data_IF_787696626448
#
_entry.id   IF_787696626448
#
_cell.length_a   1.000
_cell.length_b   1.000
_cell.length_c   1.000
_cell.angle_alpha   90.00
_cell.angle_beta   90.00
_cell.angle_gamma   90.00
#
_symmetry.space_group_name_H-M   'P 1'
#
loop_
_entity.id
_entity.type
_entity.pdbx_description
1 polymer ?
#
# COMPACT_ATOMS: atom_id res chain seq x y z
N UNK A 1 -19.78 32.59 27.92
CA UNK A 1 -18.63 30.69 27.68
C UNK A 1 -18.48 30.75 26.61
N UNK A 2 -17.62 30.95 25.59
CA UNK A 2 -17.20 30.31 24.46
C UNK A 2 -17.12 29.12 24.49
N UNK A 3 -17.48 28.29 23.40
CA UNK A 3 -17.41 26.73 23.43
C UNK A 3 -15.57 26.97 22.57
N UNK A 4 -14.59 26.01 23.72
CA UNK A 4 -13.38 25.55 23.44
C UNK A 4 -13.15 24.80 22.18
N UNK A 5 -12.65 25.67 21.17
CA UNK A 5 -12.09 24.71 19.77
C UNK A 5 -11.14 23.43 20.22
N UNK A 6 -11.49 22.32 20.24
CA UNK A 6 -11.03 21.45 20.47
C UNK A 6 -9.90 21.47 18.88
N UNK A 7 -8.82 21.41 19.17
CA UNK A 7 -7.82 21.37 17.91
C UNK A 7 -8.22 19.78 17.06
N UNK A 8 -8.23 19.47 16.42
CA UNK A 8 -8.27 18.41 15.76
C UNK A 8 -6.88 17.72 15.43
N UNK A 9 -6.38 17.07 16.39
CA UNK A 9 -4.69 16.71 15.97
C UNK A 9 -5.10 15.28 15.16
N UNK A 10 -4.28 15.77 14.02
CA UNK A 10 -3.66 14.59 12.98
C UNK A 10 -4.10 13.46 13.73
N UNK A 11 -4.62 12.47 12.84
CA UNK A 11 -4.76 11.23 13.25
C UNK A 11 -3.04 10.56 13.47
N UNK A 12 -3.05 9.87 14.64
CA UNK A 12 -1.86 9.62 15.25
C UNK A 12 -1.47 8.38 14.79
N UNK A 13 -2.35 7.97 13.44
CA UNK A 13 -1.44 6.61 12.79
C UNK A 13 -1.42 6.94 11.26
N UNK A 14 -0.68 7.48 10.53
CA UNK A 14 -0.32 7.64 9.21
C UNK A 14 -1.17 6.36 8.45
N UNK A 15 -2.45 6.81 7.79
CA UNK A 15 -2.48 6.01 6.89
C UNK A 15 -2.03 5.04 6.33
N UNK A 16 -2.61 3.50 6.01
CA UNK A 16 -1.44 2.53 4.95
C UNK A 16 -2.67 1.92 4.12
N UNK A 17 -1.95 1.37 3.29
CA UNK A 17 -2.67 0.75 2.07
C UNK A 17 -2.59 -0.64 1.59
N UNK A 18 -2.66 -1.25 1.33
CA UNK A 18 -2.97 -2.82 0.98
C UNK A 18 -3.67 -2.75 -0.30
N UNK A 19 -3.05 -3.14 -1.93
CA UNK A 19 -3.71 -3.19 -2.38
C UNK A 19 -3.97 -5.02 -3.34
N UNK A 20 -5.22 -5.67 -2.92
CA UNK A 20 -5.47 -6.86 -2.74
C UNK A 20 -5.60 -6.81 -4.54
N UNK A 21 -4.61 -7.33 -4.92
CA UNK A 21 -4.00 -7.85 -6.44
C UNK A 21 -4.52 -8.89 -7.26
N UNK A 22 -4.97 -8.71 -8.14
CA UNK A 22 -6.21 -10.30 -8.76
C UNK A 22 -5.67 -9.63 -10.32
N UNK A 23 -5.26 -10.80 -10.96
CA UNK A 23 -5.44 -11.41 -12.36
C UNK A 23 -6.43 -10.32 -13.01
N UNK A 24 -7.52 -10.94 -12.96
CA UNK A 24 -8.79 -10.43 -13.69
C UNK A 24 -8.98 -8.64 -13.28
N UNK A 25 -8.51 -8.04 -12.27
CA UNK A 25 -8.35 -6.51 -12.39
C UNK A 25 -7.48 -6.05 -13.12
N UNK A 26 -6.17 -6.46 -12.90
CA UNK A 26 -4.69 -6.11 -14.05
C UNK A 26 -4.98 -6.77 -15.69
N UNK A 27 -5.76 -7.33 -15.92
CA UNK A 27 -6.48 -7.50 -17.42
C UNK A 27 -6.91 -6.43 -18.23
N UNK A 28 -7.69 -5.44 -17.38
CA UNK A 28 -7.96 -3.88 -17.73
C UNK A 28 -7.11 -3.31 -17.70
N UNK A 29 -6.86 -2.47 -18.93
CA UNK A 29 -5.95 -1.19 -18.77
C UNK A 29 -6.45 -0.10 -18.15
N UNK A 30 -7.34 0.15 -18.07
CA UNK A 30 -8.78 1.00 -17.51
C UNK A 30 -8.28 1.50 -16.33
N UNK A 31 -7.85 -0.32 -15.56
CA UNK A 31 -8.15 -0.43 -13.99
C UNK A 31 -6.26 0.07 -13.33
N UNK A 32 -5.24 -0.39 -14.70
CA UNK A 32 -3.85 0.01 -14.30
C UNK A 32 -4.08 1.26 -14.36
N UNK A 33 -4.36 2.18 -15.55
CA UNK A 33 -4.42 3.41 -15.22
C UNK A 33 -4.73 3.98 -14.42
N UNK A 34 -5.98 3.93 -14.09
CA UNK A 34 -6.59 4.56 -12.57
C UNK A 34 -5.43 3.98 -11.17
N UNK A 35 -5.61 3.11 -11.26
CA UNK A 35 -4.64 2.39 -9.79
C UNK A 35 -3.33 3.40 -10.16
N UNK A 36 -2.60 3.32 -10.97
CA UNK A 36 -1.16 4.14 -11.33
C UNK A 36 -1.65 5.63 -10.60
N UNK A 37 -2.62 5.87 -11.37
CA UNK A 37 -2.80 7.49 -11.00
C UNK A 37 -3.14 7.61 -9.56
N UNK A 38 -4.24 6.92 -8.94
CA UNK A 38 -4.12 6.70 -7.34
C UNK A 38 -2.90 6.64 -6.62
N UNK A 39 -1.98 6.07 -6.84
CA UNK A 39 -0.76 5.56 -6.27
C UNK A 39 0.13 6.92 -6.40
N UNK A 40 -0.25 7.37 -7.39
CA UNK A 40 1.66 8.79 -7.81
C UNK A 40 0.54 9.73 -6.85
N UNK A 41 -1.09 10.02 -7.05
CA UNK A 41 -1.66 10.91 -6.40
C UNK A 41 -1.24 10.29 -4.64
N UNK A 42 -1.36 9.70 -3.84
CA UNK A 42 -1.17 9.04 -2.76
C UNK A 42 0.19 9.03 -2.20
N UNK A 43 1.22 9.11 -3.12
CA UNK A 43 2.49 9.49 -2.73
C UNK A 43 3.25 10.70 -3.21
N UNK A 44 2.22 11.52 -3.73
CA UNK A 44 2.54 13.09 -3.53
C UNK A 44 2.14 13.84 -2.99
N UNK A 45 0.99 13.18 -2.32
CA UNK A 45 -0.07 14.14 -0.94
C UNK A 45 0.83 13.03 0.27
N UNK A 46 1.46 12.17 0.31
CA UNK A 46 1.88 11.46 1.68
C UNK A 46 3.23 11.13 1.73
N UNK A 47 3.99 11.21 0.78
CA UNK A 47 5.44 11.62 0.48
C UNK A 47 5.97 9.70 0.28
N UNK A 48 6.82 9.69 -0.40
CA UNK A 48 7.40 7.94 -1.18
C UNK A 48 7.64 7.28 -0.20
N UNK A 49 7.75 7.03 0.71
CA UNK A 49 8.09 6.34 2.00
C UNK A 49 6.25 5.77 2.56
N UNK A 50 5.20 6.40 2.01
CA UNK A 50 4.28 6.04 2.39
C UNK A 50 4.22 4.46 2.32
N UNK A 51 3.36 3.73 3.16
CA UNK A 51 3.37 2.54 3.19
C UNK A 51 2.02 1.76 2.17
N UNK A 52 2.45 1.53 0.92
CA UNK A 52 2.17 0.94 -0.32
C UNK A 52 2.19 -0.55 -0.06
N UNK A 53 1.24 -1.62 -0.27
CA UNK A 53 2.01 -2.94 0.22
C UNK A 53 1.04 -3.44 -0.94
N UNK A 54 1.45 -4.69 -2.52
CA UNK A 54 0.37 -5.73 -3.09
C UNK A 54 -0.02 -6.62 -2.39
N UNK A 55 -0.49 -6.84 -2.18
CA UNK A 55 -1.30 -8.59 -1.85
C UNK A 55 -1.93 -9.34 -3.33
N UNK A 56 -0.44 -10.13 -3.59
CA UNK A 56 -0.83 -10.90 -4.62
C UNK A 56 -1.66 -12.55 -4.52
N UNK A 57 -3.49 -12.03 -4.92
CA UNK A 57 -3.77 -13.21 -4.64
C UNK A 57 -3.99 -14.43 -6.12
N UNK A 58 -3.54 -14.06 -7.19
CA UNK A 58 -3.42 -14.87 -8.65
C UNK A 58 -2.66 -14.18 -9.68
N UNK A 59 -2.10 -12.64 -9.23
CA UNK A 59 -1.70 -11.39 -10.21
C UNK A 59 -0.20 -11.93 -10.31
N UNK A 60 0.41 -11.70 -11.01
CA UNK A 60 1.91 -11.87 -11.07
C UNK A 60 2.07 -10.14 -10.94
N UNK A 61 3.73 -9.94 -10.33
CA UNK A 61 3.95 -8.70 -9.92
C UNK A 61 4.94 -7.87 -11.00
N UNK A 62 4.24 -8.60 -12.52
CA UNK A 62 4.69 -8.10 -13.89
C UNK A 62 3.55 -7.55 -14.23
N UNK A 63 2.40 -7.88 -13.87
CA UNK A 63 0.84 -6.68 -14.11
C UNK A 63 0.62 -5.52 -13.07
N UNK A 64 1.42 -5.33 -12.32
CA UNK A 64 1.73 -4.31 -10.99
C UNK A 64 2.25 -3.29 -11.89
N UNK A 65 1.28 -2.06 -11.93
CA UNK A 65 2.10 -0.74 -12.02
C UNK A 65 3.09 -0.52 -11.91
N UNK A 66 4.07 0.45 -12.52
CA UNK A 66 5.78 0.56 -12.21
C UNK A 66 6.01 0.93 -10.78
N UNK A 67 5.40 2.02 -10.30
CA UNK A 67 4.95 2.27 -9.11
C UNK A 67 5.15 1.56 -8.01
N UNK A 68 4.29 0.58 -8.19
CA UNK A 68 3.56 -0.63 -6.90
C UNK A 68 4.63 -1.50 -7.36
N UNK A 69 5.76 -2.16 -8.26
CA UNK A 69 6.71 -3.32 -8.78
C UNK A 69 8.12 -2.61 -8.00
N UNK A 70 8.17 -1.36 -7.59
CA UNK A 70 9.21 -1.45 -6.48
C UNK A 70 9.13 -1.17 -5.17
N UNK A 71 7.96 -1.46 -4.69
CA UNK A 71 7.45 -1.45 -3.50
C UNK A 71 7.17 -3.20 -3.36
N UNK A 72 6.94 -3.59 -2.05
CA UNK A 72 6.54 -4.60 -1.65
C UNK A 72 5.38 -5.10 -2.03
N UNK A 73 5.51 -6.33 -2.77
CA UNK A 73 4.50 -7.13 -2.74
C UNK A 73 4.82 -8.41 -2.71
N UNK A 74 3.60 -8.95 -2.16
CA UNK A 74 3.48 -10.20 -1.01
C UNK A 74 2.52 -11.12 -1.78
N UNK A 75 3.25 -12.09 -2.17
CA UNK A 75 1.78 -13.55 -2.39
C UNK A 75 1.05 -13.65 -1.51
N UNK A 76 0.00 -14.38 -1.58
CA UNK A 76 -0.91 -14.60 -0.55
C UNK A 76 -0.85 -16.21 -0.28
N UNK A 77 -0.09 -16.33 -1.31
CA UNK A 77 0.35 -18.04 -1.08
C UNK A 77 1.17 -18.54 -0.42
N UNK A 78 2.27 -17.18 0.16
CA UNK A 78 3.16 -17.15 1.16
C UNK A 78 2.72 -17.37 2.66
N UNK A 79 3.56 -18.77 3.60
CA UNK A 79 2.92 -19.16 4.57
C UNK A 79 3.46 -18.23 6.05
N UNK A 80 3.81 -16.94 5.60
CA UNK A 80 4.41 -15.81 6.18
C UNK A 80 3.77 -14.40 5.38
N UNK A 81 2.93 -14.45 4.64
CA UNK A 81 2.69 -13.01 4.03
C UNK A 81 2.00 -12.24 4.86
N UNK A 82 1.27 -12.62 6.46
CA UNK A 82 0.74 -11.59 6.70
C UNK A 82 1.87 -10.95 7.64
N UNK A 83 3.04 -11.53 8.04
CA UNK A 83 3.87 -11.00 8.85
C UNK A 83 4.82 -10.07 8.35
N UNK A 84 4.94 -10.51 6.32
CA UNK A 84 5.46 -9.85 5.37
C UNK A 84 4.87 -8.56 5.57
N UNK A 85 3.55 -8.39 5.30
CA UNK A 85 2.36 -7.35 5.96
C UNK A 85 2.85 -6.28 6.57
N UNK A 86 3.10 -6.92 7.79
CA UNK A 86 3.28 -5.91 9.16
C UNK A 86 4.12 -5.67 9.75
N UNK A 87 5.40 -6.27 8.67
CA UNK A 87 6.92 -6.22 8.71
C UNK A 87 6.81 -4.42 7.77
N UNK A 88 5.88 -4.59 6.86
CA UNK A 88 6.23 -3.83 5.37
C UNK A 88 5.43 -2.39 5.92
N UNK A 89 4.17 -2.22 7.23
CA UNK A 89 3.35 -1.54 7.40
C UNK A 89 4.30 -0.78 8.43
N UNK A 90 4.92 -1.77 9.12
CA UNK A 90 5.79 -0.99 10.73
C UNK A 90 7.03 -0.38 10.14
N UNK A 91 7.44 -0.21 8.46
CA UNK A 91 8.88 0.08 8.40
C UNK A 91 9.85 -0.60 8.86
N UNK A 92 9.79 -1.86 9.71
CA UNK A 92 11.01 -2.38 10.07
C UNK A 92 10.95 -3.35 9.20
N UNK A 93 12.47 -3.59 8.44
CA UNK A 93 12.77 -4.64 8.29
C UNK A 93 12.93 -5.85 8.74
N UNK A 94 13.06 -6.99 8.23
CA UNK A 94 12.48 -8.28 8.89
C UNK A 94 14.03 -8.65 8.53
N UNK A 95 14.87 -8.29 10.00
CA UNK A 95 16.20 -8.93 9.65
C UNK A 95 17.45 -8.06 10.36
N UNK A 96 17.37 -8.01 11.58
CA UNK A 96 18.48 -8.06 12.73
C UNK A 96 18.24 -8.43 13.83
N UNK A 97 18.62 -9.86 13.83
CA UNK A 97 19.37 -10.80 15.21
C UNK A 97 20.05 -11.71 14.41
#
# INVERSE_FOLDING_TARGET
MAPSSQSLEPPQNPGRFIIFATKAAFESEAVREELGYAIDRTLKARGERFPLIALLADADAAGLPASLRIRLAVPLSADDWDKRIMSGLSGTSPGHR
#
